data_IF_882812835803
#
_entry.id   IF_882812835803
#
_cell.length_a   1.000
_cell.length_b   1.000
_cell.length_c   1.000
_cell.angle_alpha   90.00
_cell.angle_beta   90.00
_cell.angle_gamma   90.00
#
_symmetry.space_group_name_H-M   'P 1'
#
loop_
_entity.id
_entity.type
_entity.pdbx_description
1 polymer ?
#
# COMPACT_ATOMS: atom_id res chain seq x y z
N UNK A 1 7.69 16.04 8.85
CA UNK A 1 8.05 16.34 7.48
C UNK A 1 7.89 14.50 6.34
N UNK A 2 7.80 14.46 5.36
CA UNK A 2 7.54 13.40 4.32
C UNK A 2 9.19 13.43 3.53
N UNK A 3 9.53 12.60 3.61
CA UNK A 3 10.46 12.26 2.60
C UNK A 3 10.31 11.34 1.38
N UNK A 4 10.88 12.02 0.47
CA UNK A 4 10.70 11.49 -0.80
C UNK A 4 11.72 11.49 -1.38
N UNK A 5 12.77 9.46 -1.41
CA UNK A 5 13.69 9.65 -2.41
C UNK A 5 15.05 10.32 -1.33
N UNK A 6 14.51 10.34 0.40
CA UNK A 6 15.68 10.78 1.27
C UNK A 6 15.80 12.08 1.46
N UNK A 7 14.77 13.06 0.29
CA UNK A 7 15.34 14.25 0.47
C UNK A 7 13.57 14.90 1.01
N UNK A 8 13.67 16.30 2.37
CA UNK A 8 12.48 16.14 2.88
C UNK A 8 11.81 17.21 1.54
N UNK A 9 10.27 16.77 1.50
CA UNK A 9 9.59 17.64 0.48
C UNK A 9 9.47 19.38 1.43
N UNK A 10 9.90 19.82 0.56
CA UNK A 10 9.75 21.39 0.73
C UNK A 10 8.73 22.60 -0.37
N UNK A 11 7.84 23.34 0.17
CA UNK A 11 7.31 23.80 -0.96
C UNK A 11 8.17 25.46 -0.45
N UNK A 12 8.71 25.73 -1.65
CA UNK A 12 9.20 27.27 -1.55
C UNK A 12 8.56 28.44 -0.86
N UNK A 13 7.38 28.52 -0.36
CA UNK A 13 6.91 29.32 -0.08
C UNK A 13 7.25 29.73 1.51
N UNK A 14 7.62 31.13 1.57
CA UNK A 14 7.59 31.52 3.25
C UNK A 14 6.20 31.62 3.91
N UNK A 15 5.22 31.23 3.28
CA UNK A 15 3.93 30.98 4.00
C UNK A 15 4.06 29.16 4.13
N UNK A 16 3.08 29.19 5.51
CA UNK A 16 2.95 27.61 5.70
C UNK A 16 2.53 27.21 4.58
N UNK A 17 2.59 26.28 3.99
CA UNK A 17 2.20 25.44 2.51
C UNK A 17 0.48 25.12 2.96
N UNK A 18 -0.07 25.27 2.33
CA UNK A 18 -1.44 24.88 1.95
C UNK A 18 -1.35 23.11 1.90
N UNK A 19 -2.03 22.78 2.89
CA UNK A 19 -1.64 20.91 2.69
C UNK A 19 -2.35 21.12 1.06
N UNK A 20 -2.82 21.20 -0.15
CA UNK A 20 -2.96 21.30 -1.11
C UNK A 20 -1.60 21.17 -1.87
N UNK A 21 -0.34 22.69 -1.69
CA UNK A 21 0.70 23.00 -2.64
C UNK A 21 1.63 21.72 -2.21
N UNK A 22 1.44 20.54 -0.89
CA UNK A 22 1.93 19.95 -0.58
C UNK A 22 1.92 18.25 -1.09
N UNK A 23 0.43 18.30 -1.19
CA UNK A 23 -0.56 17.20 -2.11
C UNK A 23 -0.12 16.89 -3.65
N UNK A 24 -0.18 18.29 -3.69
CA UNK A 24 0.15 18.54 -4.97
C UNK A 24 1.94 18.61 -5.99
N UNK A 25 2.92 18.76 -5.01
CA UNK A 25 4.01 18.34 -4.77
C UNK A 25 4.20 16.81 -4.70
N UNK A 26 3.09 16.14 -4.39
CA UNK A 26 3.74 14.55 -3.92
C UNK A 26 3.23 14.22 -5.22
N UNK A 27 2.16 14.60 -5.97
CA UNK A 27 1.67 13.79 -7.18
C UNK A 27 2.32 14.00 -7.90
N UNK A 28 3.32 14.85 -8.24
CA UNK A 28 4.23 15.49 -9.68
C UNK A 28 5.66 14.43 -9.20
N UNK A 29 5.67 14.23 -8.09
CA UNK A 29 7.09 13.97 -7.85
C UNK A 29 7.49 12.40 -8.61
N UNK A 30 8.43 12.35 -9.18
CA UNK A 30 9.31 11.69 -10.61
C UNK A 30 9.13 10.30 -9.41
N UNK A 31 9.66 10.43 -8.83
CA UNK A 31 9.87 8.83 -8.07
C UNK A 31 8.25 8.12 -7.58
N UNK A 32 7.29 9.02 -7.55
CA UNK A 32 6.20 8.66 -6.91
C UNK A 32 5.48 8.39 -8.62
N UNK A 33 5.12 9.19 -9.26
CA UNK A 33 4.65 8.87 -10.55
C UNK A 33 5.39 7.39 -11.53
N UNK A 34 6.65 7.43 -11.21
CA UNK A 34 7.47 6.31 -11.71
C UNK A 34 7.01 4.72 -11.07
N UNK A 35 6.64 5.02 -9.55
CA UNK A 35 6.30 4.42 -8.38
C UNK A 35 5.00 3.41 -9.04
N UNK A 36 3.87 4.61 -9.25
CA UNK A 36 2.31 4.52 -9.69
C UNK A 36 2.35 3.74 -10.99
N UNK A 37 2.82 4.20 -11.55
CA UNK A 37 3.31 3.54 -13.15
C UNK A 37 3.66 2.02 -13.11
N UNK A 38 4.92 1.88 -12.23
CA UNK A 38 5.03 0.42 -12.48
C UNK A 38 4.02 -0.36 -11.38
N UNK A 39 2.96 0.09 -10.53
CA UNK A 39 2.40 -0.43 -10.23
C UNK A 39 1.30 -0.56 -10.49
N UNK A 40 0.70 -0.16 -11.81
CA UNK A 40 -0.51 0.19 -12.67
C UNK A 40 -0.11 -1.12 -13.91
N UNK A 41 0.95 -1.02 -13.80
CA UNK A 41 1.44 -2.08 -15.08
C UNK A 41 1.53 -3.91 -14.33
N UNK A 42 1.18 -3.65 -12.75
CA UNK A 42 1.28 -4.99 -12.38
C UNK A 42 -0.15 -5.65 -12.82
N UNK A 43 -0.07 -7.20 -13.43
CA UNK A 43 -1.12 -7.64 -13.73
C UNK A 43 -2.05 -8.00 -11.85
N UNK A 44 -3.50 -7.75 -12.10
CA UNK A 44 -4.19 -8.38 -10.59
C UNK A 44 -4.17 -9.65 -11.20
N UNK A 45 -3.60 -10.10 -9.24
CA UNK A 45 -3.35 -11.53 -9.33
C UNK A 45 -4.21 -11.70 -8.47
N UNK A 46 -4.81 -13.09 -8.50
CA UNK A 46 -6.27 -13.71 -8.05
C UNK A 46 -5.45 -14.81 -6.72
N UNK A 47 -5.51 -14.42 -5.68
CA UNK A 47 -4.75 -15.53 -4.67
C UNK A 47 -5.70 -16.10 -5.01
N UNK A 48 -5.80 -17.65 -5.33
CA UNK A 48 -6.65 -18.81 -5.02
C UNK A 48 -6.15 -19.56 -4.05
N UNK A 49 -6.62 -19.16 -2.76
CA UNK A 49 -6.58 -20.00 -1.26
C UNK A 49 -7.02 -21.53 -1.61
N UNK A 50 -6.41 -22.40 -2.00
CA UNK A 50 -6.87 -23.42 -2.53
C UNK A 50 -7.01 -24.14 -1.16
N UNK A 51 -8.36 -24.18 -0.99
CA UNK A 51 -8.82 -25.29 -0.10
C UNK A 51 -9.26 -26.86 -0.90
N UNK A 52 -7.93 -27.20 -1.51
CA UNK A 52 -7.86 -28.89 -2.01
C UNK A 52 -7.37 -30.02 -0.52
N UNK A 53 -8.57 -30.31 0.02
CA UNK A 53 -8.26 -31.50 0.62
C UNK A 53 -7.63 -32.43 -0.37
N UNK A 54 -6.43 -32.27 -0.17
CA UNK A 54 -5.64 -34.34 -0.39
C UNK A 54 -4.57 -33.90 -1.31
N UNK A 55 -3.41 -34.33 -0.61
CA UNK A 55 -1.91 -34.71 -1.42
C UNK A 55 -1.23 -33.58 -2.50
N UNK A 56 -0.82 -32.67 -1.94
CA UNK A 56 0.87 -32.07 -2.02
C UNK A 56 1.23 -31.09 -1.08
N UNK A 57 2.79 -31.58 -0.25
CA UNK A 57 3.34 -30.46 0.22
C UNK A 57 3.60 -29.03 -0.23
N UNK A 58 2.46 -28.61 -0.97
CA UNK A 58 3.23 -27.72 -1.48
C UNK A 58 2.38 -25.75 -1.04
N UNK A 59 3.73 -25.40 -0.39
CA UNK A 59 3.48 -23.81 0.42
C UNK A 59 1.97 -23.66 0.73
N UNK A 60 1.20 -23.63 1.61
CA UNK A 60 0.08 -22.73 1.57
C UNK A 60 0.62 -21.29 2.18
N UNK A 61 0.61 -20.31 1.13
CA UNK A 61 0.62 -19.16 1.39
C UNK A 61 -0.32 -18.73 2.29
N UNK A 62 0.56 -18.28 3.80
CA UNK A 62 -0.18 -17.43 4.93
C UNK A 62 -0.43 -16.04 3.93
N UNK A 63 -1.74 -15.91 4.12
CA UNK A 63 -2.35 -14.46 3.95
C UNK A 63 -3.19 -14.06 4.89
N UNK A 64 -3.20 -12.62 5.42
CA UNK A 64 -3.57 -11.24 6.19
C UNK A 64 -4.70 -10.78 5.24
N UNK A 65 -6.13 -11.09 5.40
CA UNK A 65 -7.37 -9.70 5.18
C UNK A 65 -7.88 -9.11 6.31
N UNK A 66 -7.12 -7.89 5.80
CA UNK A 66 -7.78 -6.26 6.69
C UNK A 66 -9.02 -5.41 6.43
N UNK A 67 -9.92 -5.96 7.13
CA UNK A 67 -11.37 -5.42 6.30
C UNK A 67 -11.44 -3.60 6.36
N UNK A 68 -12.39 -2.85 5.73
CA UNK A 68 -12.28 -1.79 5.62
C UNK A 68 -12.48 -1.03 6.72
N UNK A 69 -12.03 -0.10 7.73
CA UNK A 69 -11.14 0.43 8.79
C UNK A 69 -11.28 0.03 9.68
N UNK A 70 -10.47 -1.37 9.45
CA UNK A 70 -9.28 -2.17 10.35
C UNK A 70 -8.01 -1.67 9.64
N UNK A 71 -6.58 -2.39 10.59
CA UNK A 71 -5.53 -1.66 10.39
C UNK A 71 -5.19 -3.18 11.38
N UNK A 72 -4.12 -3.71 10.76
CA UNK A 72 -2.95 -4.88 11.51
C UNK A 72 -1.54 -4.44 11.19
N UNK A 73 -0.99 -5.00 12.41
CA UNK A 73 0.27 -5.07 12.45
C UNK A 73 0.93 -6.27 11.87
N UNK A 74 1.72 -6.60 11.15
CA UNK A 74 2.11 -8.15 10.56
C UNK A 74 3.63 -7.88 10.63
N UNK A 75 4.13 -8.84 11.15
CA UNK A 75 5.45 -9.71 11.40
C UNK A 75 5.49 -9.93 10.00
N UNK A 76 6.43 -9.65 8.70
CA UNK A 76 6.64 -10.46 7.93
C UNK A 76 7.47 -11.63 7.67
N UNK A 77 8.22 -11.80 8.18
CA UNK A 77 8.18 -13.24 8.79
C UNK A 77 7.21 -14.61 8.71
N UNK A 78 5.97 -14.21 8.68
CA UNK A 78 5.21 -14.67 9.13
C UNK A 78 4.01 -15.21 8.38
N UNK A 79 4.12 -13.94 7.32
CA UNK A 79 3.19 -13.61 6.49
C UNK A 79 3.60 -13.57 4.80
N UNK A 80 3.34 -14.42 3.95
CA UNK A 80 3.44 -14.21 2.51
C UNK A 80 2.73 -12.58 2.27
N UNK A 81 1.33 -12.64 1.92
CA UNK A 81 0.65 -11.80 1.36
C UNK A 81 -0.09 -10.99 2.28
N UNK A 82 -0.23 -9.95 2.45
CA UNK A 82 -1.54 -9.13 3.43
C UNK A 82 -2.37 -7.96 2.23
N UNK A 83 -3.55 -7.84 2.21
CA UNK A 83 -4.20 -7.62 1.60
C UNK A 83 -5.94 -6.65 1.97
N UNK A 84 -6.46 -5.91 1.66
CA UNK A 84 -7.20 -4.97 2.38
C UNK A 84 -8.62 -5.66 1.38
N UNK A 85 -9.68 -5.80 2.43
CA UNK A 85 -10.88 -6.70 1.67
C UNK A 85 -11.73 -4.81 1.21
N UNK A 86 -12.16 -5.20 0.26
CA UNK A 86 -12.99 -4.02 -0.09
C UNK A 86 -14.46 -4.20 -0.24
N UNK A 87 -15.26 -4.16 0.80
CA UNK A 87 -16.51 -4.83 0.45
C UNK A 87 -17.86 -3.52 -0.56
N UNK A 88 -17.89 -4.30 -1.71
CA UNK A 88 -18.44 -3.33 -2.55
C UNK A 88 -20.49 -3.30 -2.10
N UNK A 89 -20.86 -2.49 -1.10
CA UNK A 89 -22.33 -2.00 -0.61
C UNK A 89 -22.77 -1.27 -2.30
N UNK A 90 -24.01 -2.13 -2.45
CA UNK A 90 -24.79 -1.75 -3.77
C UNK A 90 -24.29 -0.09 -3.66
N UNK A 91 -24.12 0.75 -4.42
CA UNK A 91 -24.63 2.48 -5.28
C UNK A 91 -23.85 3.34 -4.04
N UNK A 92 -22.51 3.37 -3.82
CA UNK A 92 -21.82 4.39 -4.24
C UNK A 92 -20.32 4.46 -4.29
N UNK A 93 -20.14 5.39 -4.51
CA UNK A 93 -18.37 5.78 -5.59
C UNK A 93 -17.69 5.30 -4.29
N UNK A 94 -16.97 4.44 -4.45
CA UNK A 94 -16.09 3.50 -3.33
C UNK A 94 -14.55 4.26 -3.37
N UNK A 95 -14.72 5.10 -2.17
CA UNK A 95 -13.31 5.92 -1.98
C UNK A 95 -13.06 5.01 -0.73
N UNK A 96 -12.02 3.90 -0.98
CA UNK A 96 -11.39 3.62 0.36
C UNK A 96 -9.88 3.69 -0.57
N UNK A 97 -9.02 4.59 0.60
CA UNK A 97 -7.78 4.38 0.62
C UNK A 97 -6.99 3.12 1.51
N UNK A 98 -6.02 2.33 0.46
CA UNK A 98 -5.36 1.31 1.76
C UNK A 98 -3.79 2.33 2.01
N UNK A 99 -3.74 1.98 3.15
CA UNK A 99 -2.16 2.52 3.38
C UNK A 99 -1.36 1.49 3.90
N UNK A 100 -0.15 1.56 3.98
CA UNK A 100 1.04 0.19 4.09
C UNK A 100 1.79 1.12 4.54
N UNK A 101 2.34 0.89 6.12
CA UNK A 101 3.58 1.32 6.46
C UNK A 101 4.34 0.15 7.25
N UNK A 102 5.76 0.41 6.21
CA UNK A 102 6.70 -0.66 6.66
C UNK A 102 7.68 0.07 7.12
N UNK A 103 7.95 -0.20 7.97
CA UNK A 103 8.97 0.38 9.22
C UNK A 103 10.67 -0.29 8.76
N UNK A 104 11.13 -0.14 7.67
CA UNK A 104 12.64 -0.14 7.18
C UNK A 104 13.15 0.45 8.37
N UNK A 105 13.66 -0.58 9.32
CA UNK A 105 15.14 -0.18 10.04
C UNK A 105 16.15 -0.21 9.48
N UNK A 106 16.61 0.04 8.25
CA UNK A 106 17.72 0.08 7.70
C UNK A 106 18.95 0.90 9.14
N UNK A 107 19.28 0.14 9.88
CA UNK A 107 20.64 0.63 10.45
C UNK A 107 21.84 0.49 9.42
N UNK A 108 22.01 1.68 8.50
CA UNK A 108 23.86 1.86 7.79
C UNK A 108 24.05 3.32 8.85
#
# INVERSE_FOLDING_TARGET
MIYVGGVPLSTDSESPPQGSDMLFALMEHPILTSASSSFNDIPERNLTISEESGSERSRRSKCVYVSQREYATIDPALVDVCSFIVSSGKSSLMLCHGSIFNDCFSFL
#
